data_IF_100360199045
#
_entry.id   IF_100360199045
#
_cell.length_a   1.000
_cell.length_b   1.000
_cell.length_c   1.000
_cell.angle_alpha   90.00
_cell.angle_beta   90.00
_cell.angle_gamma   90.00
#
_symmetry.space_group_name_H-M   'P 1'
#
loop_
_entity.id
_entity.type
_entity.pdbx_description
1 polymer ?
#
# COMPACT_ATOMS: atom_id res chain seq x y z
N UNK A 1 -16.69 20.47 -9.82
CA UNK A 1 -16.56 19.08 -10.29
C UNK A 1 -15.81 18.00 -9.04
N UNK A 2 -16.26 17.11 -8.63
CA UNK A 2 -15.99 16.42 -7.80
C UNK A 2 -14.60 15.34 -8.29
N UNK A 3 -15.51 14.11 -9.29
CA UNK A 3 -14.45 13.76 -10.13
C UNK A 3 -14.89 13.17 -10.93
N UNK A 4 -14.76 12.74 -11.89
CA UNK A 4 -15.18 12.30 -13.73
C UNK A 4 -15.47 11.08 -12.88
N UNK A 5 -14.69 10.36 -12.51
CA UNK A 5 -15.05 8.56 -12.52
C UNK A 5 -15.03 8.26 -11.13
N UNK A 6 -15.94 7.73 -10.00
CA UNK A 6 -15.92 6.93 -8.73
C UNK A 6 -16.16 5.32 -9.02
N UNK A 7 -15.67 4.96 -8.02
CA UNK A 7 -16.22 3.50 -7.83
C UNK A 7 -16.86 3.64 -6.81
N UNK A 8 -17.90 2.85 -6.71
CA UNK A 8 -18.62 2.91 -5.61
C UNK A 8 -20.06 1.17 -5.60
N UNK A 9 -20.66 1.26 -4.75
CA UNK A 9 -21.67 0.02 -4.82
C UNK A 9 -22.92 0.69 -3.78
N UNK A 10 -23.02 1.92 -3.19
CA UNK A 10 -23.92 1.70 -2.10
C UNK A 10 -25.05 3.06 -2.69
N UNK A 11 -26.04 2.69 -2.86
CA UNK A 11 -26.66 3.69 -3.99
C UNK A 11 -27.23 4.92 -2.72
N UNK A 12 -26.83 5.39 -1.21
CA UNK A 12 -27.60 6.25 -1.00
C UNK A 12 -26.32 7.44 -1.19
N UNK A 13 -24.60 7.12 -1.15
CA UNK A 13 -23.92 7.58 -1.85
C UNK A 13 -23.82 7.86 -3.09
N UNK A 14 -24.59 7.16 -3.96
CA UNK A 14 -24.93 7.43 -5.38
C UNK A 14 -26.03 8.68 -5.04
N UNK A 15 -26.68 8.59 -4.33
CA UNK A 15 -28.01 9.39 -4.48
C UNK A 15 -27.20 10.88 -4.11
N UNK A 16 -26.09 10.99 -3.09
CA UNK A 16 -25.89 12.16 -2.22
C UNK A 16 -24.76 12.54 -3.43
N UNK A 17 -24.06 11.52 -4.01
CA UNK A 17 -22.96 12.20 -5.24
C UNK A 17 -23.91 13.02 -6.47
N UNK A 18 -24.92 12.38 -6.81
CA UNK A 18 -25.84 12.71 -7.81
C UNK A 18 -26.30 14.33 -7.59
N UNK A 19 -26.64 14.22 -6.67
CA UNK A 19 -27.60 15.82 -6.29
C UNK A 19 -26.32 16.90 -5.89
N UNK A 20 -25.06 16.62 -5.69
CA UNK A 20 -23.86 17.06 -6.08
C UNK A 20 -23.38 17.65 -7.20
N UNK A 21 -23.86 17.19 -8.38
CA UNK A 21 -23.22 16.91 -9.73
C UNK A 21 -23.93 17.57 -10.71
N UNK A 22 -23.90 18.98 -10.02
CA UNK A 22 -24.88 19.85 -10.84
C UNK A 22 -24.96 20.47 -12.15
N UNK A 23 -23.85 19.74 -13.21
CA UNK A 23 -23.03 20.11 -14.65
C UNK A 23 -23.12 19.44 -14.92
N UNK A 24 -22.71 17.93 -14.87
CA UNK A 24 -22.53 16.69 -15.87
C UNK A 24 -22.58 15.51 -14.81
N UNK A 25 -23.37 14.23 -15.17
CA UNK A 25 -23.43 13.58 -14.34
C UNK A 25 -21.94 13.08 -13.95
N UNK A 26 -22.09 12.28 -12.80
CA UNK A 26 -20.73 11.55 -12.46
C UNK A 26 -20.60 10.24 -12.47
N UNK A 27 -19.80 9.87 -13.40
CA UNK A 27 -19.33 8.36 -14.24
C UNK A 27 -19.09 7.21 -12.43
N UNK A 28 -19.94 6.32 -12.77
CA UNK A 28 -19.61 5.62 -11.50
C UNK A 28 -19.42 3.97 -12.00
N UNK A 29 -18.82 3.49 -11.57
CA UNK A 29 -18.20 2.25 -11.40
C UNK A 29 -18.98 0.92 -10.31
N UNK A 30 -19.65 0.47 -10.81
CA UNK A 30 -19.97 -0.25 -9.58
C UNK A 30 -18.90 -1.90 -9.03
N UNK A 31 -18.84 -1.24 -7.58
CA UNK A 31 -17.79 -2.12 -6.76
C UNK A 31 -19.05 -3.66 -6.96
N UNK A 32 -17.76 -4.46 -7.19
CA UNK A 32 -18.37 -6.06 -7.10
C UNK A 32 -17.24 -6.30 -6.19
N UNK A 33 -17.29 -7.17 -5.11
CA UNK A 33 -16.74 -7.91 -4.25
C UNK A 33 -16.63 -9.76 -4.82
N UNK A 34 -15.56 -9.95 -4.99
CA UNK A 34 -15.56 -11.02 -5.68
C UNK A 34 -14.70 -12.63 -4.60
N UNK A 35 -14.32 -11.63 -3.44
CA UNK A 35 -14.23 -12.15 -2.05
C UNK A 35 -13.28 -11.69 -1.35
N UNK A 36 -12.75 -10.17 -1.74
CA UNK A 36 -11.56 -9.42 -1.12
C UNK A 36 -12.30 -8.84 0.54
N UNK A 37 -14.17 -9.25 0.19
CA UNK A 37 -14.51 -8.65 1.01
C UNK A 37 -14.16 -6.83 1.93
N UNK A 38 -13.56 -6.55 0.82
CA UNK A 38 -13.07 -5.17 1.53
C UNK A 38 -14.41 -3.79 0.51
N UNK A 39 -14.78 -3.95 -0.23
CA UNK A 39 -15.91 -3.55 -1.07
C UNK A 39 -16.50 -3.65 -1.97
N UNK A 40 -17.68 -3.63 -2.15
CA UNK A 40 -18.35 -3.79 -3.14
C UNK A 40 -19.57 -4.49 -2.84
N UNK A 41 -20.96 -4.51 -4.17
CA UNK A 41 -22.03 -5.82 -3.74
C UNK A 41 -21.44 -7.42 -4.24
N UNK A 42 -22.03 -8.00 -3.72
CA UNK A 42 -22.10 -9.93 -3.51
C UNK A 42 -22.35 -9.84 -5.45
N UNK A 43 -21.96 -10.66 -5.95
CA UNK A 43 -22.37 -10.48 -7.67
C UNK A 43 -23.70 -11.19 -7.53
N UNK A 44 -24.53 -11.56 -7.06
CA UNK A 44 -25.81 -12.14 -6.95
C UNK A 44 -26.93 -10.76 -6.84
N UNK A 45 -26.45 -9.41 -5.87
CA UNK A 45 -26.48 -8.32 -5.95
C UNK A 45 -26.41 -7.50 -6.74
N UNK A 46 -25.21 -7.83 -7.83
CA UNK A 46 -24.97 -6.71 -8.50
C UNK A 46 -25.87 -6.17 -9.75
N UNK A 47 -26.89 -7.47 -9.99
CA UNK A 47 -27.70 -6.50 -11.25
C UNK A 47 -28.99 -5.60 -10.41
N UNK A 48 -29.46 -6.24 -9.69
CA UNK A 48 -30.21 -5.00 -8.65
C UNK A 48 -29.92 -4.11 -8.40
N UNK A 49 -28.66 -3.82 -7.62
CA UNK A 49 -28.17 -2.27 -7.49
C UNK A 49 -27.74 -1.77 -8.46
N UNK A 50 -26.97 -2.04 -9.87
CA UNK A 50 -27.25 -1.42 -11.28
C UNK A 50 -28.24 -0.89 -11.92
N UNK A 51 -29.37 -1.26 -11.64
CA UNK A 51 -30.73 -0.78 -11.92
C UNK A 51 -31.19 0.05 -10.98
N UNK A 52 -30.97 -0.11 -9.56
CA UNK A 52 -31.03 1.46 -8.88
C UNK A 52 -30.36 2.22 -9.12
N UNK A 53 -28.75 2.54 -9.54
CA UNK A 53 -28.03 3.29 -9.54
C UNK A 53 -28.59 3.52 -11.30
N UNK A 54 -29.10 3.49 -11.78
CA UNK A 54 -29.89 3.79 -13.26
C UNK A 54 -30.46 4.84 -13.07
N UNK A 55 -31.51 4.94 -11.69
CA UNK A 55 -32.73 5.37 -11.65
C UNK A 55 -32.44 6.70 -10.78
N UNK A 56 -31.26 7.34 -10.78
CA UNK A 56 -30.56 8.21 -9.73
C UNK A 56 -30.39 9.28 -10.69
N UNK A 57 -30.55 10.36 -10.71
CA UNK A 57 -30.19 11.88 -11.19
C UNK A 57 -28.81 12.25 -10.78
N UNK A 58 -27.99 12.44 -12.28
CA UNK A 58 -26.58 12.59 -12.22
C UNK A 58 -25.78 12.17 -11.75
N UNK A 59 -26.03 10.87 -12.37
CA UNK A 59 -25.32 9.61 -12.03
C UNK A 59 -25.24 8.78 -13.34
N UNK A 60 -24.14 8.45 -13.94
CA UNK A 60 -23.99 7.49 -15.22
C UNK A 60 -23.66 5.84 -15.01
N UNK A 61 -24.14 4.99 -14.77
CA UNK A 61 -23.63 3.96 -14.94
C UNK A 61 -22.29 3.16 -15.95
N UNK A 62 -21.16 3.11 -15.49
CA UNK A 62 -20.51 2.83 -17.17
C UNK A 62 -19.52 1.35 -17.26
N UNK A 63 -19.90 0.78 -15.75
CA UNK A 63 -19.48 -0.93 -15.93
C UNK A 63 -18.93 -1.25 -14.11
N UNK A 64 -18.31 -1.95 -13.88
CA UNK A 64 -17.85 -2.83 -12.96
C UNK A 64 -16.95 -2.61 -12.34
N UNK A 65 -16.45 -2.08 -11.32
CA UNK A 65 -14.48 -2.03 -10.59
C UNK A 65 -14.70 -3.70 -9.69
N UNK A 66 -13.62 -3.91 -9.63
CA UNK A 66 -13.17 -5.18 -8.74
C UNK A 66 -11.74 -5.31 -8.08
N UNK A 67 -11.48 -5.60 -6.90
CA UNK A 67 -10.41 -5.09 -6.34
C UNK A 67 -9.89 -6.86 -6.01
N UNK A 68 -8.49 -6.81 -5.94
CA UNK A 68 -7.65 -8.64 -5.34
C UNK A 68 -6.81 -8.12 -4.57
N UNK A 69 -6.96 -9.23 -3.09
CA UNK A 69 -5.21 -8.86 -2.48
C UNK A 69 -5.36 -7.59 -1.38
N UNK A 70 -5.91 -7.48 -1.73
CA UNK A 70 -6.02 -5.44 -0.42
C UNK A 70 -6.67 -6.40 0.64
N UNK A 71 -7.33 -7.30 1.26
CA UNK A 71 -8.53 -7.64 2.49
C UNK A 71 -7.78 -8.58 2.85
N UNK A 72 -8.81 -9.61 1.98
CA UNK A 72 -8.79 -10.97 2.24
C UNK A 72 -7.74 -11.87 1.93
N UNK A 73 -6.90 -11.48 1.34
CA UNK A 73 -5.14 -11.96 0.44
C UNK A 73 -5.92 -12.52 -0.87
N UNK A 74 -6.96 -12.26 -0.94
CA UNK A 74 -7.45 -13.32 -2.45
C UNK A 74 -6.82 -13.13 -3.49
N UNK A 75 -6.04 -14.19 -4.25
CA UNK A 75 -5.48 -13.79 -5.25
C UNK A 75 -6.13 -13.61 -6.30
N UNK A 76 -6.18 -12.78 -7.67
CA UNK A 76 -6.38 -12.96 -8.80
C UNK A 76 -6.52 -13.73 -9.45
N UNK A 77 -7.10 -14.40 -10.80
CA UNK A 77 -7.19 -15.48 -11.51
C UNK A 77 -8.22 -15.49 -12.60
N UNK A 78 -7.50 -16.37 -14.21
CA UNK A 78 -8.74 -15.65 -14.97
C UNK A 78 -9.94 -16.22 -14.71
N UNK A 79 -10.20 -17.38 -13.87
CA UNK A 79 -11.76 -17.55 -13.34
C UNK A 79 -12.40 -16.61 -13.19
N UNK A 80 -11.86 -16.00 -12.35
CA UNK A 80 -12.75 -14.46 -11.62
C UNK A 80 -12.55 -13.29 -12.67
N UNK A 81 -11.62 -13.32 -13.20
CA UNK A 81 -11.68 -12.51 -14.79
C UNK A 81 -12.98 -12.73 -15.17
N UNK A 82 -12.99 -13.72 -15.74
CA UNK A 82 -14.02 -14.64 -16.85
C UNK A 82 -15.46 -13.94 -15.77
N UNK A 83 -15.35 -14.85 -14.65
CA UNK A 83 -16.96 -14.28 -13.67
C UNK A 83 -17.30 -12.58 -13.35
N UNK A 84 -16.12 -11.62 -13.27
CA UNK A 84 -16.37 -10.33 -13.79
C UNK A 84 -16.82 -9.85 -14.93
N UNK A 85 -16.49 -10.42 -15.77
CA UNK A 85 -17.09 -10.01 -17.20
C UNK A 85 -18.66 -10.85 -17.46
N UNK A 86 -18.66 -11.74 -16.36
CA UNK A 86 -20.00 -12.33 -16.93
C UNK A 86 -20.80 -11.64 -16.28
N UNK A 87 -20.47 -11.02 -14.70
CA UNK A 87 -21.70 -9.41 -14.02
C UNK A 87 -21.74 -8.61 -14.93
N UNK A 88 -20.72 -8.45 -15.63
CA UNK A 88 -20.49 -6.82 -16.47
C UNK A 88 -21.56 -7.24 -17.73
N UNK A 89 -21.85 -8.21 -18.10
CA UNK A 89 -22.22 -8.75 -19.36
C UNK A 89 -24.32 -8.35 -18.76
N UNK A 90 -24.00 -8.72 -17.30
CA UNK A 90 -25.72 -8.89 -16.76
C UNK A 90 -26.60 -7.91 -16.34
N UNK A 91 -25.75 -6.63 -16.43
CA UNK A 91 -25.44 -5.34 -16.22
C UNK A 91 -25.06 -4.13 -16.97
N UNK A 92 -24.94 -5.06 -18.12
CA UNK A 92 -24.32 -4.45 -19.54
C UNK A 92 -25.38 -3.02 -19.79
N UNK A 93 -26.75 -3.50 -19.93
CA UNK A 93 -27.71 -2.96 -20.13
C UNK A 93 -28.42 -2.10 -19.64
N UNK A 94 -27.91 -1.63 -18.30
CA UNK A 94 -27.48 -0.34 -17.24
C UNK A 94 -26.83 0.69 -17.48
N UNK A 95 -25.85 0.53 -18.15
CA UNK A 95 -24.64 1.10 -18.63
C UNK A 95 -24.78 2.53 -19.50
N UNK A 96 -24.53 3.11 -19.59
CA UNK A 96 -25.05 4.40 -20.41
C UNK A 96 -24.01 4.56 -21.79
N UNK A 97 -23.22 3.50 -21.84
CA UNK A 97 -22.48 3.61 -23.17
C UNK A 97 -20.71 2.43 -22.82
N UNK A 98 -20.91 1.33 -23.88
CA UNK A 98 -19.31 1.21 -24.03
C UNK A 98 -18.55 0.46 -22.50
N UNK A 99 -19.81 -0.35 -21.67
CA UNK A 99 -19.47 -1.24 -20.36
C UNK A 99 -17.83 -1.51 -20.17
N UNK A 100 -17.32 -0.92 -19.05
CA UNK A 100 -16.12 -1.02 -18.42
C UNK A 100 -15.63 -1.91 -17.78
N UNK A 101 -15.08 -3.04 -18.00
CA UNK A 101 -14.22 -3.74 -16.83
C UNK A 101 -12.96 -2.89 -15.87
N UNK A 102 -13.22 -2.34 -14.60
CA UNK A 102 -12.10 -2.21 -13.93
C UNK A 102 -11.59 -2.90 -12.73
N UNK A 103 -10.40 -4.36 -13.24
CA UNK A 103 -9.38 -4.76 -12.51
C UNK A 103 -8.51 -4.17 -11.36
N UNK A 104 -8.72 -4.22 -9.83
CA UNK A 104 -7.85 -3.67 -9.04
C UNK A 104 -6.92 -4.42 -8.50
N UNK A 105 -5.36 -4.10 -8.45
CA UNK A 105 -4.11 -4.88 -7.47
C UNK A 105 -2.84 -4.96 -9.04
N UNK A 106 -1.84 -4.90 -8.14
CA UNK A 106 -0.48 -4.98 -9.13
C UNK A 106 -0.34 -6.53 -9.59
N UNK A 107 -1.16 -7.15 -8.41
CA UNK A 107 -1.08 -8.18 -8.30
C UNK A 107 -1.88 -8.96 -9.79
N UNK A 108 -2.96 -7.84 -10.12
CA UNK A 108 -3.66 -8.34 -11.97
C UNK A 108 -2.42 -8.33 -12.63
N UNK A 109 -1.52 -7.67 -13.11
CA UNK A 109 -0.68 -7.21 -14.10
C UNK A 109 0.10 -9.05 -13.73
N UNK A 110 0.28 -9.97 -12.96
CA UNK A 110 0.74 -11.35 -13.00
C UNK A 110 -0.28 -12.29 -13.63
N UNK A 111 -1.62 -11.99 -14.03
CA UNK A 111 -2.17 -12.68 -14.65
C UNK A 111 -2.85 -12.28 -16.27
N UNK A 112 -2.27 -11.72 -16.83
CA UNK A 112 -2.71 -10.64 -18.19
C UNK A 112 -2.35 -11.74 -18.97
N UNK A 113 -1.26 -12.65 -18.69
CA UNK A 113 -0.56 -13.23 -20.29
C UNK A 113 -1.86 -14.39 -20.85
N UNK A 114 -2.16 -14.50 -21.75
CA UNK A 114 -3.14 -14.88 -22.59
C UNK A 114 -4.56 -14.50 -22.23
N UNK A 115 -4.71 -13.59 -21.49
CA UNK A 115 -6.60 -13.43 -20.85
C UNK A 115 -6.11 -12.26 -22.07
N UNK A 116 -7.26 -12.90 -22.91
CA UNK A 116 -8.14 -11.68 -23.81
C UNK A 116 -9.79 -11.69 -23.47
N UNK A 117 -9.63 -9.92 -23.32
CA UNK A 117 -11.14 -9.36 -22.11
C UNK A 117 -12.37 -8.97 -23.49
N UNK A 118 -13.55 -9.44 -22.82
CA UNK A 118 -14.59 -9.73 -23.38
C UNK A 118 -15.38 -8.30 -23.99
N UNK A 119 -14.40 -7.47 -23.04
CA UNK A 119 -15.12 -5.78 -22.68
C UNK A 119 -13.91 -5.04 -22.89
N UNK A 120 -13.80 -3.85 -22.93
CA UNK A 120 -12.96 -3.15 -22.27
C UNK A 120 -12.39 -3.04 -21.26
N UNK A 121 -11.51 -2.79 -20.92
CA UNK A 121 -11.21 -3.18 -19.30
C UNK A 121 -9.78 -2.40 -19.23
N UNK A 122 -9.19 -1.98 -17.89
CA UNK A 122 -8.82 -1.45 -17.48
C UNK A 122 -7.96 -1.96 -15.93
N UNK A 123 -6.88 -1.55 -15.88
CA UNK A 123 -5.79 -2.28 -14.56
C UNK A 123 -5.41 -1.19 -13.38
N UNK A 124 -5.75 -0.96 -12.31
CA UNK A 124 -5.41 -0.25 -11.64
C UNK A 124 -4.42 -0.50 -10.52
N UNK A 125 -2.70 -0.40 -11.02
CA UNK A 125 -1.54 -0.93 -10.24
C UNK A 125 -1.03 0.53 -9.41
N UNK A 126 -1.25 0.56 -8.21
CA UNK A 126 -0.55 1.53 -7.34
C UNK A 126 0.62 1.26 -6.96
N UNK A 127 1.16 -0.25 -6.39
CA UNK A 127 2.48 -0.61 -6.11
C UNK A 127 3.26 -1.19 -7.22
N UNK A 128 3.01 -1.30 -8.40
CA UNK A 128 3.25 -1.68 -9.67
C UNK A 128 4.86 -0.66 -10.11
N UNK A 129 4.34 0.84 -10.04
CA UNK A 129 5.06 1.97 -10.97
C UNK A 129 6.38 1.95 -9.62
N UNK A 130 5.71 2.07 -8.25
CA UNK A 130 6.71 2.75 -7.74
C UNK A 130 8.00 1.65 -7.03
N UNK A 131 7.12 0.18 -7.19
CA UNK A 131 8.39 -0.97 -6.43
C UNK A 131 8.89 -1.81 -7.82
N UNK A 132 8.19 -1.70 -8.77
CA UNK A 132 9.01 -2.76 -10.26
C UNK A 132 8.66 -4.25 -9.88
N UNK A 133 7.33 -4.46 -9.02
CA UNK A 133 7.29 -5.52 -8.64
C UNK A 133 5.99 -5.82 -7.82
N UNK A 134 4.82 -6.98 -8.05
CA UNK A 134 3.86 -7.18 -7.58
C UNK A 134 4.34 -7.76 -6.00
N UNK A 135 4.62 -6.74 -4.62
CA UNK A 135 4.80 -7.29 -3.75
C UNK A 135 3.47 -8.47 -2.97
N UNK A 136 2.26 -8.76 -3.28
CA UNK A 136 1.88 -9.69 -3.01
C UNK A 136 1.99 -11.22 -3.15
N UNK A 137 2.48 -11.15 -4.17
CA UNK A 137 2.96 -12.43 -5.06
C UNK A 137 4.59 -12.14 -5.04
N UNK A 138 4.89 -11.72 -4.68
CA UNK A 138 6.61 -11.24 -5.05
C UNK A 138 7.42 -11.68 -6.14
N UNK A 139 6.90 -11.15 -7.39
CA UNK A 139 6.98 -11.21 -8.71
C UNK A 139 7.21 -10.27 -9.52
N UNK A 140 8.53 -9.75 -9.89
CA UNK A 140 8.55 -8.72 -10.81
C UNK A 140 7.88 -8.16 -12.19
N UNK A 141 7.54 -7.17 -12.40
CA UNK A 141 6.65 -6.87 -13.59
C UNK A 141 8.03 -6.20 -14.56
N UNK A 142 7.01 -7.63 -15.80
CA UNK A 142 8.18 -7.04 -16.99
C UNK A 142 8.28 -5.71 -17.63
N UNK A 143 9.64 -5.25 -17.76
CA UNK A 143 9.48 -3.97 -18.49
C UNK A 143 9.94 -2.52 -17.39
N UNK A 144 9.90 -3.38 -15.69
CA UNK A 144 10.73 -2.54 -14.52
C UNK A 144 11.48 -3.27 -14.18
N UNK A 145 12.37 -2.24 -13.63
CA UNK A 145 13.37 -2.69 -12.60
C UNK A 145 12.86 -2.52 -11.38
N UNK A 146 12.98 -3.80 -10.03
CA UNK A 146 12.61 -4.37 -9.07
C UNK A 146 13.39 -2.89 -8.02
N UNK A 147 13.04 -1.98 -7.41
CA UNK A 147 13.37 -0.49 -6.90
C UNK A 147 12.73 -0.37 -5.15
N UNK A 148 13.16 -1.13 -4.00
CA UNK A 148 12.89 -0.82 -2.74
C UNK A 148 13.02 0.94 -2.58
N UNK A 149 11.87 1.55 -2.35
CA UNK A 149 11.82 2.96 -1.42
C UNK A 149 13.18 2.42 -0.39
N UNK A 150 13.92 3.56 -0.32
CA UNK A 150 14.54 3.28 1.24
C UNK A 150 14.34 4.65 2.19
N UNK A 151 14.38 4.25 3.44
CA UNK A 151 14.16 5.19 4.78
C UNK A 151 15.92 5.47 4.84
N UNK A 152 16.56 6.43 4.98
CA UNK A 152 17.30 6.64 5.90
C UNK A 152 17.52 7.20 7.17
N UNK A 153 17.98 7.05 8.60
CA UNK A 153 17.95 6.85 10.05
C UNK A 153 19.24 7.37 10.30
N UNK A 154 19.19 8.64 11.16
CA UNK A 154 20.61 8.85 11.75
C UNK A 154 20.44 8.19 13.41
N UNK A 155 21.72 7.85 13.34
CA UNK A 155 22.20 7.27 14.89
C UNK A 155 22.53 7.77 15.67
N UNK A 156 21.46 7.59 17.03
CA UNK A 156 21.29 8.89 18.29
C UNK A 156 22.50 8.06 19.12
N UNK A 157 22.68 6.90 19.47
CA UNK A 157 23.74 6.23 20.40
C UNK A 157 23.65 4.84 19.88
N UNK A 158 25.17 4.45 20.33
CA UNK A 158 25.10 2.21 19.95
C UNK A 158 25.70 2.25 21.19
N UNK A 159 25.42 0.74 22.37
CA UNK A 159 25.95 0.28 23.31
C UNK A 159 26.13 -1.13 23.01
N UNK A 160 26.93 -1.83 23.61
CA UNK A 160 27.00 -2.97 23.90
C UNK A 160 26.27 -3.66 25.07
N UNK A 161 24.92 -4.38 24.22
CA UNK A 161 23.94 -4.92 25.23
C UNK A 161 24.28 -6.21 25.76
N UNK A 162 24.10 -6.35 26.86
CA UNK A 162 24.11 -8.42 27.01
C UNK A 162 22.58 -8.55 26.19
N UNK A 163 22.41 -9.96 26.42
CA UNK A 163 21.36 -10.93 26.08
C UNK A 163 19.80 -10.58 26.86
N UNK A 164 19.16 -10.95 25.92
CA UNK A 164 17.62 -10.58 26.59
C UNK A 164 17.53 -10.90 28.06
N UNK A 165 17.39 -10.35 28.86
CA UNK A 165 17.10 -10.45 30.21
C UNK A 165 16.16 -12.12 30.67
N UNK A 166 16.56 -12.53 32.11
CA UNK A 166 15.28 -13.79 31.83
C UNK A 166 14.66 -13.04 33.11
N UNK A 167 13.25 -13.57 32.56
CA UNK A 167 11.82 -12.94 32.93
C UNK A 167 10.45 -13.34 32.30
N UNK A 168 9.01 -12.87 32.97
CA UNK A 168 8.33 -12.87 32.02
C UNK A 168 8.36 -11.25 31.51
N UNK A 169 8.26 -11.66 30.15
CA UNK A 169 7.45 -10.49 29.39
C UNK A 169 6.22 -10.32 29.46
N UNK A 170 5.91 -8.71 29.19
CA UNK A 170 4.76 -8.28 29.16
C UNK A 170 4.43 -8.02 27.72
N UNK A 171 3.39 -7.05 27.68
CA UNK A 171 2.90 -6.17 26.25
C UNK A 171 4.42 -4.96 26.73
N UNK A 172 4.53 -4.41 24.73
CA UNK A 172 5.29 -3.66 24.92
C UNK A 172 4.45 -2.28 24.55
N UNK A 173 4.73 -1.26 25.00
CA UNK A 173 3.96 0.35 25.13
C UNK A 173 2.68 0.23 23.90
N UNK A 174 2.77 -0.38 23.06
CA UNK A 174 1.59 -0.53 21.87
C UNK A 174 0.76 -1.47 22.28
N UNK A 175 0.90 -2.52 23.22
CA UNK A 175 -0.40 -3.48 23.44
C UNK A 175 0.23 -4.43 22.51
N UNK A 176 1.80 -4.66 21.70
CA UNK A 176 1.80 -6.05 21.04
C UNK A 176 3.36 -6.85 21.77
N UNK A 177 3.11 -8.27 21.50
CA UNK A 177 4.00 -9.17 22.26
C UNK A 177 5.44 -8.98 21.38
N UNK A 178 6.53 -8.10 22.10
CA UNK A 178 7.72 -8.06 20.90
C UNK A 178 7.88 -9.51 20.06
N UNK A 179 7.93 -9.18 19.28
CA UNK A 179 8.34 -10.68 18.03
C UNK A 179 9.63 -10.77 17.64
N UNK A 180 10.55 -9.95 17.91
CA UNK A 180 11.84 -9.83 17.85
C UNK A 180 12.44 -10.56 18.46
N UNK A 181 13.29 -11.80 18.19
CA UNK A 181 14.41 -12.41 18.57
C UNK A 181 15.78 -11.76 19.23
N UNK A 182 15.72 -11.46 20.43
CA UNK A 182 17.20 -10.56 21.05
C UNK A 182 17.91 -11.71 21.06
N UNK A 183 19.29 -11.32 20.46
CA UNK A 183 20.49 -12.16 20.36
C UNK A 183 20.74 -12.74 21.78
N UNK A 184 21.56 -13.95 21.56
CA UNK A 184 21.89 -14.39 22.99
C UNK A 184 23.09 -14.41 22.99
N UNK A 185 23.82 -13.48 22.80
CA UNK A 185 25.16 -13.23 23.13
C UNK A 185 25.04 -11.70 22.98
N UNK A 186 26.20 -11.33 23.94
CA UNK A 186 26.40 -9.70 23.69
C UNK A 186 26.87 -8.87 22.06
N UNK A 187 25.75 -8.14 22.06
CA UNK A 187 25.31 -7.76 20.81
C UNK A 187 25.37 -5.92 20.57
N UNK A 188 25.88 -4.95 19.30
CA UNK A 188 25.98 -3.98 19.98
C UNK A 188 24.19 -3.71 19.03
N UNK A 189 23.61 -2.46 20.20
CA UNK A 189 22.25 -1.69 19.72
C UNK A 189 22.49 -0.46 19.83
N UNK A 190 22.10 -0.06 18.45
CA UNK A 190 21.90 1.38 18.02
C UNK A 190 20.33 1.37 18.17
N UNK A 191 20.51 2.71 18.59
CA UNK A 191 19.02 3.72 18.44
C UNK A 191 19.12 4.99 17.58
N UNK A 192 18.01 4.81 16.55
CA UNK A 192 17.44 5.16 15.51
C UNK A 192 17.25 6.51 15.73
N UNK A 193 16.84 7.50 15.08
CA UNK A 193 16.39 8.83 15.22
C UNK A 193 15.06 8.85 14.42
N UNK A 194 14.11 7.20 14.08
CA UNK A 194 12.71 7.06 13.56
C UNK A 194 12.03 6.27 14.14
N UNK A 195 10.63 6.84 14.56
CA UNK A 195 9.58 5.40 15.67
C UNK A 195 8.79 5.47 14.73
N UNK A 196 7.65 4.48 15.60
CA UNK A 196 6.93 3.80 15.17
C UNK A 196 5.35 5.29 15.07
N UNK A 197 6.01 6.19 15.37
CA UNK A 197 4.85 7.71 14.99
C UNK A 197 5.66 7.48 13.06
N UNK A 198 6.50 7.67 12.74
CA UNK A 198 6.67 8.37 11.61
C UNK A 198 7.57 7.13 10.54
N UNK A 199 7.30 5.64 11.39
CA UNK A 199 7.08 4.62 10.34
C UNK A 199 6.76 2.71 10.92
N UNK A 200 6.58 2.12 9.86
CA UNK A 200 5.81 0.91 10.35
C UNK A 200 6.96 -0.35 10.66
N UNK A 201 7.44 -0.09 11.87
CA UNK A 201 8.60 -0.62 12.06
C UNK A 201 8.93 -2.54 11.45
N UNK A 202 8.08 -3.34 11.39
CA UNK A 202 8.07 -4.44 10.58
C UNK A 202 8.33 -4.69 9.19
N UNK A 203 7.91 -3.61 8.12
CA UNK A 203 7.94 -3.22 7.09
C UNK A 203 9.72 -2.40 6.26
N UNK A 204 10.93 -2.17 7.74
CA UNK A 204 11.75 -1.97 7.84
C UNK A 204 12.44 -3.08 7.35
N UNK A 205 13.42 -3.08 6.53
CA UNK A 205 14.50 -4.08 6.09
C UNK A 205 15.90 -3.46 5.86
N UNK A 206 16.83 -3.50 6.72
CA UNK A 206 18.34 -3.46 7.16
C UNK A 206 18.72 -3.28 6.01
N UNK A 207 19.69 -2.37 5.12
CA UNK A 207 20.46 -2.55 3.87
C UNK A 207 21.91 -3.09 4.89
N UNK A 208 22.06 -2.64 5.69
CA UNK A 208 23.61 -3.12 6.48
C UNK A 208 23.73 -4.32 6.43
N UNK A 209 24.47 -5.10 6.09
CA UNK A 209 24.74 -6.91 6.30
C UNK A 209 24.85 -7.25 7.44
N UNK A 210 24.05 -7.95 8.06
CA UNK A 210 23.96 -8.50 9.72
C UNK A 210 23.09 -7.80 10.92
N UNK A 211 22.70 -6.49 10.41
CA UNK A 211 22.12 -5.87 11.26
C UNK A 211 20.64 -6.44 11.13
N UNK A 212 19.77 -6.37 12.07
CA UNK A 212 18.47 -6.74 12.14
C UNK A 212 17.55 -5.41 13.25
N UNK A 213 16.89 -5.33 12.69
CA UNK A 213 15.88 -4.13 13.71
C UNK A 213 15.30 -4.77 14.97
N UNK A 214 15.55 -4.75 16.32
CA UNK A 214 15.41 -4.70 17.99
C UNK A 214 13.50 -4.41 17.72
N UNK A 215 13.17 -3.97 17.19
CA UNK A 215 11.80 -2.65 17.97
C UNK A 215 12.10 -1.50 17.60
N UNK A 216 10.46 -0.84 17.63
CA UNK A 216 10.44 0.47 18.14
C UNK A 216 9.33 1.10 18.77
N UNK A 217 9.65 2.35 19.72
CA UNK A 217 8.72 3.16 20.49
C UNK A 217 8.44 3.86 19.69
N UNK A 218 7.46 5.13 20.12
CA UNK A 218 6.81 6.07 19.90
C UNK A 218 7.92 7.17 18.47
N UNK A 219 9.16 7.21 18.95
CA UNK A 219 10.36 8.46 18.54
C UNK A 219 11.82 7.79 17.93
N UNK A 220 12.12 6.37 18.13
CA UNK A 220 13.24 6.10 18.18
C UNK A 220 12.46 4.36 17.86
N UNK A 221 13.70 3.84 17.43
CA UNK A 221 14.42 2.26 16.84
C UNK A 221 15.42 1.69 17.52
N UNK A 222 15.48 0.73 17.65
CA UNK A 222 16.27 0.44 18.39
C UNK A 222 16.66 -0.72 16.60
N UNK A 223 18.00 -0.51 16.40
CA UNK A 223 18.73 -1.26 15.55
C UNK A 223 19.85 -2.15 16.37
N UNK A 224 19.94 -3.93 15.76
CA UNK A 224 21.24 -4.94 16.64
C UNK A 224 22.02 -5.08 15.13
N UNK A 225 23.28 -4.03 15.44
CA UNK A 225 24.46 -4.01 14.55
C UNK A 225 25.77 -5.32 14.71
N UNK A 226 25.98 -5.65 13.95
CA UNK A 226 26.93 -6.36 13.69
C UNK A 226 28.74 -5.73 14.49
N UNK A 227 28.46 -4.45 14.01
CA UNK A 227 29.30 -3.56 14.71
C UNK A 227 29.00 -2.06 15.33
N UNK A 228 29.96 -1.79 16.23
CA UNK A 228 29.92 -0.63 16.66
C UNK A 228 29.53 0.65 15.65
N UNK A 229 27.89 1.31 15.57
CA UNK A 229 27.94 2.64 14.95
C UNK A 229 28.06 3.80 15.84
N UNK A 230 28.48 5.21 15.24
CA UNK A 230 28.98 6.01 16.05
C UNK A 230 27.82 7.35 15.76
N UNK A 231 27.28 8.18 16.66
CA UNK A 231 26.24 8.88 16.57
C UNK A 231 26.51 9.90 15.32
N UNK A 232 25.27 10.15 14.65
CA UNK A 232 25.50 10.63 13.64
C UNK A 232 25.62 10.07 12.20
N UNK A 233 26.08 8.84 12.18
CA UNK A 233 26.15 7.95 11.15
C UNK A 233 24.51 7.39 10.64
N UNK A 234 24.51 7.47 9.41
CA UNK A 234 23.06 6.78 8.68
C UNK A 234 22.94 5.50 8.36
N UNK A 235 21.83 4.98 8.78
CA UNK A 235 21.44 3.66 8.53
C UNK A 235 20.36 3.58 7.66
N UNK A 236 20.72 2.84 6.25
CA UNK A 236 19.36 2.49 5.35
C UNK A 236 18.54 1.42 5.43
N UNK A 237 17.28 1.63 5.29
CA UNK A 237 16.31 0.26 5.09
C UNK A 237 15.54 -0.20 3.81
N UNK A 238 15.73 -0.66 3.02
CA UNK A 238 14.28 -1.11 2.04
C UNK A 238 13.12 -1.31 2.96
N UNK A 239 12.12 -0.21 2.23
CA UNK A 239 10.93 -0.51 2.73
C UNK A 239 9.47 -0.98 2.38
N UNK A 240 9.25 -2.02 2.53
CA UNK A 240 8.15 -2.40 2.43
C UNK A 240 6.69 -1.37 2.00
N UNK A 241 5.50 -1.75 2.05
CA UNK A 241 4.45 -0.64 1.51
C UNK A 241 3.73 -0.16 2.94
N UNK A 242 3.23 -0.88 3.64
CA UNK A 242 3.33 -0.18 5.10
C UNK A 242 3.86 0.79 5.46
N UNK A 243 5.37 0.59 5.60
CA UNK A 243 6.64 1.51 6.41
C UNK A 243 6.47 2.93 5.22
N UNK A 244 6.14 2.57 3.55
CA UNK A 244 6.86 3.48 2.87
C UNK A 244 4.96 4.59 3.12
N UNK A 245 3.79 4.23 3.60
CA UNK A 245 2.78 4.83 3.29
C UNK A 245 2.84 5.47 4.74
N UNK A 246 3.29 5.13 5.71
CA UNK A 246 3.70 5.64 6.56
C UNK A 246 4.54 6.85 6.67
N UNK A 247 6.10 6.23 6.61
CA UNK A 247 6.95 7.73 6.01
C UNK A 247 6.33 8.88 5.50
N UNK A 248 6.22 8.74 4.15
CA UNK A 248 5.43 9.77 3.75
C UNK A 248 4.05 10.46 3.99
N UNK A 249 3.99 9.88 5.06
CA UNK A 249 2.61 10.91 5.77
C UNK A 249 3.03 11.15 6.97
N UNK A 250 4.35 10.96 7.14
CA UNK A 250 4.79 11.53 8.71
C UNK A 250 5.52 12.88 8.03
N UNK A 251 5.25 14.20 8.87
CA UNK A 251 5.77 15.26 8.73
C UNK A 251 6.96 15.56 8.97
N UNK A 252 7.71 14.54 9.57
CA UNK A 252 8.99 14.47 10.07
C UNK A 252 10.12 13.58 9.24
N UNK A 253 9.23 13.17 8.46
CA UNK A 253 9.95 12.62 7.80
C UNK A 253 10.35 13.38 5.80
N UNK A 254 11.68 13.69 5.36
CA UNK A 254 11.63 14.23 4.24
C UNK A 254 11.66 13.39 2.92
N UNK A 255 10.45 13.42 2.19
CA UNK A 255 10.86 12.64 0.75
C UNK A 255 11.72 13.18 -0.31
N UNK A 256 12.56 12.46 -0.80
CA UNK A 256 12.80 12.82 -2.10
C UNK A 256 13.02 12.05 -3.09
N UNK A 257 12.62 12.03 -4.51
CA UNK A 257 12.57 11.66 -5.39
C UNK A 257 13.66 11.86 -6.75
N UNK A 258 15.01 10.53 -6.38
CA UNK A 258 15.73 10.85 -7.21
C UNK A 258 15.48 10.13 -8.55
N UNK A 259 16.08 10.84 -9.66
CA UNK A 259 15.93 9.42 -10.87
C UNK A 259 16.98 8.65 -10.63
N UNK A 260 16.71 7.81 -11.19
CA UNK A 260 17.19 6.76 -11.50
C UNK A 260 19.02 6.70 -11.88
N UNK A 261 19.48 6.06 -10.97
CA UNK A 261 21.48 6.36 -10.93
C UNK A 261 22.05 7.40 -10.05
N UNK A 262 21.82 8.13 -9.63
CA UNK A 262 22.46 8.95 -8.40
C UNK A 262 21.85 8.98 -7.70
N UNK A 263 22.58 8.89 -6.35
CA UNK A 263 22.39 9.22 -4.61
C UNK A 263 22.16 10.46 -4.64
N UNK A 264 20.70 10.42 -4.03
CA UNK A 264 20.37 11.84 -3.56
C UNK A 264 21.63 12.52 -3.24
N UNK A 265 22.06 13.41 -3.54
CA UNK A 265 23.25 14.22 -2.90
C UNK A 265 22.32 14.97 -1.83
N UNK A 266 23.07 14.82 -0.81
CA UNK A 266 22.43 15.57 0.82
C UNK A 266 22.41 16.81 0.49
N UNK A 267 21.67 17.44 0.83
CA UNK A 267 21.09 18.74 1.21
C UNK A 267 21.83 19.13 2.32
N UNK A 268 22.83 20.09 2.20
CA UNK A 268 23.32 20.65 3.52
C UNK A 268 22.14 21.76 3.66
N UNK A 269 22.02 21.42 5.11
CA UNK A 269 20.72 21.83 6.04
C UNK A 269 21.62 22.71 6.34
N UNK A 270 20.97 24.05 6.03
CA UNK A 270 21.52 25.19 6.68
C UNK A 270 22.15 24.90 8.47
N UNK A 271 22.92 24.95 8.80
CA UNK A 271 22.99 24.98 10.43
C UNK A 271 21.98 26.82 10.77
N UNK A 272 20.97 26.56 11.14
CA UNK A 272 20.29 27.60 11.62
C UNK A 272 20.94 28.53 13.05
N UNK A 273 21.20 30.03 12.63
CA UNK A 273 21.68 30.36 14.02
C UNK A 273 20.61 30.36 14.31
N UNK A 274 20.67 30.31 16.05
CA UNK A 274 20.10 30.49 17.21
C UNK A 274 19.07 31.72 17.29
N UNK A 275 18.62 32.09 17.71
CA UNK A 275 17.79 33.80 18.19
C UNK A 275 18.85 34.38 19.23
#
# INVERSE_FOLDING_TARGET
RVADRVLLCDPDAARALGELARSRPVEVLLTVDLGDRREGVLPDLAPTVAAELTGLAGVDLVGIAVNFACLSGQLPSRALFRQAEDILAEVAGHCVAGPLLSLGGTCVLQHLDGYVPRFATEVRSGGGPIYGYDFVGDRGLAGLRRTDPVLTAAVLECFRKPPAPTGAAGLDAFGHVPEVRLPREDAWYALLAVGRRDIEPAGMRPLLPGASLAGATSDVSVLIAPERLHPGDEVRFALHYDALVRAVTSPFVTVECAPDGDPPVPRDVPKGGAP
#
